data_IF_772511711015
#
_entry.id   IF_772511711015
#
_cell.length_a   1.000
_cell.length_b   1.000
_cell.length_c   1.000
_cell.angle_alpha   90.00
_cell.angle_beta   90.00
_cell.angle_gamma   90.00
#
_symmetry.space_group_name_H-M   'P 1'
#
loop_
_entity.id
_entity.type
_entity.pdbx_description
1 polymer ?
#
# COMPACT_ATOMS: atom_id res chain seq x y z
N UNK A 1 43.73 5.69 69.02
CA UNK A 1 44.05 7.07 68.81
C UNK A 1 43.76 7.47 67.09
N UNK A 2 42.73 8.36 67.19
CA UNK A 2 42.26 8.59 66.08
C UNK A 2 42.74 9.15 64.48
N UNK A 3 41.97 9.76 63.67
CA UNK A 3 41.86 10.71 62.37
C UNK A 3 42.34 9.53 61.04
N UNK A 4 41.61 9.44 60.24
CA UNK A 4 41.31 10.11 58.92
C UNK A 4 42.99 10.44 58.01
N UNK A 5 42.56 10.04 56.66
CA UNK A 5 41.77 11.11 55.49
C UNK A 5 42.14 10.33 54.18
N UNK A 6 41.27 10.46 53.39
CA UNK A 6 40.61 9.92 51.94
C UNK A 6 42.31 9.85 50.91
N UNK A 7 42.07 9.32 49.39
CA UNK A 7 40.95 9.61 48.82
C UNK A 7 41.70 8.56 47.35
N UNK A 8 40.13 8.10 46.44
CA UNK A 8 39.92 7.62 45.24
C UNK A 8 40.75 6.58 44.61
N UNK A 9 39.83 5.61 44.31
CA UNK A 9 39.57 4.75 43.42
C UNK A 9 38.94 4.94 42.13
N UNK A 10 39.21 4.76 40.83
CA UNK A 10 38.57 4.92 39.87
C UNK A 10 37.71 3.94 39.30
N UNK A 11 36.44 3.55 38.91
CA UNK A 11 36.12 2.71 38.66
C UNK A 11 35.48 2.74 37.16
N UNK A 12 35.66 2.45 36.23
CA UNK A 12 35.43 2.65 34.77
C UNK A 12 33.95 1.35 34.85
N UNK A 13 32.99 2.53 34.50
CA UNK A 13 32.28 1.62 33.59
C UNK A 13 31.62 1.59 32.54
N UNK A 14 31.64 0.58 31.76
CA UNK A 14 31.42 0.58 30.01
C UNK A 14 29.99 0.99 29.77
N UNK A 15 29.83 1.86 29.31
CA UNK A 15 28.40 2.68 28.34
C UNK A 15 28.37 1.38 27.42
N UNK A 16 27.17 0.58 27.28
CA UNK A 16 26.31 0.02 26.44
C UNK A 16 25.70 1.25 25.82
N UNK A 17 25.71 1.57 24.95
CA UNK A 17 25.09 2.97 23.86
C UNK A 17 24.16 1.88 23.56
N UNK A 18 22.96 1.73 24.09
CA UNK A 18 21.23 1.69 23.13
C UNK A 18 20.76 2.39 22.29
N UNK A 19 20.94 2.35 21.26
CA UNK A 19 19.89 3.02 20.66
C UNK A 19 18.96 3.47 20.76
N UNK A 20 18.59 4.23 21.06
CA UNK A 20 16.83 4.54 21.74
C UNK A 20 16.27 4.64 20.36
N UNK A 21 15.09 4.02 20.02
CA UNK A 21 14.38 4.12 19.03
C UNK A 21 13.84 5.91 19.04
N UNK A 22 13.60 6.23 17.88
CA UNK A 22 13.30 7.65 18.23
C UNK A 22 11.19 7.67 18.95
N UNK A 23 11.43 8.64 20.04
CA UNK A 23 10.40 8.54 20.76
C UNK A 23 8.72 8.88 19.65
N UNK A 24 8.21 7.74 19.28
CA UNK A 24 7.37 7.88 18.91
C UNK A 24 5.87 8.86 19.92
N UNK A 25 5.54 9.84 19.44
CA UNK A 25 4.58 10.37 19.88
C UNK A 25 3.53 9.54 20.19
N UNK A 26 3.10 9.41 21.60
CA UNK A 26 2.42 8.51 22.03
C UNK A 26 1.60 9.52 21.72
N UNK A 27 0.54 9.45 20.79
CA UNK A 27 -1.08 10.14 20.69
C UNK A 27 -1.63 9.52 21.63
N UNK A 28 -2.37 10.41 22.99
CA UNK A 28 -3.12 10.48 23.90
C UNK A 28 -3.87 9.45 23.71
N UNK A 29 -4.42 8.61 23.88
CA UNK A 29 -5.66 7.75 23.74
C UNK A 29 -6.66 9.03 24.48
N UNK A 30 -7.58 9.17 23.49
CA UNK A 30 -8.80 10.31 23.66
C UNK A 30 -9.70 8.85 24.56
N UNK A 31 -9.83 9.09 25.92
CA UNK A 31 -11.01 8.90 26.69
C UNK A 31 -11.92 9.92 27.06
N UNK A 32 -13.48 9.48 26.64
CA UNK A 32 -14.16 10.26 27.47
C UNK A 32 -15.17 10.80 26.57
N UNK A 33 -15.49 10.55 25.13
CA UNK A 33 -16.56 11.14 24.55
C UNK A 33 -17.32 9.37 24.38
N UNK A 34 -18.61 9.58 24.43
CA UNK A 34 -19.84 8.55 24.09
C UNK A 34 -19.86 8.31 22.12
N UNK A 35 -20.05 7.90 21.59
CA UNK A 35 -20.22 8.31 19.89
C UNK A 35 -21.73 7.28 19.88
N UNK A 36 -22.52 8.90 19.21
CA UNK A 36 -23.81 9.32 19.44
C UNK A 36 -24.60 8.59 18.30
N UNK A 37 -25.53 7.73 18.27
CA UNK A 37 -26.31 7.24 17.04
C UNK A 37 -26.31 8.20 16.34
N UNK A 38 -26.52 8.14 14.71
CA UNK A 38 -27.30 9.00 14.11
C UNK A 38 -28.22 8.61 12.94
N UNK A 39 -29.09 8.23 13.27
CA UNK A 39 -30.10 7.74 12.54
C UNK A 39 -30.30 8.37 10.71
N UNK A 40 -30.30 9.51 11.35
CA UNK A 40 -30.78 10.52 9.83
C UNK A 40 -29.43 10.65 9.11
N UNK A 41 -28.81 9.13 8.77
CA UNK A 41 -27.07 9.62 7.81
C UNK A 41 -27.59 7.72 7.11
N UNK A 42 -28.10 8.09 5.80
CA UNK A 42 -28.08 6.50 4.86
C UNK A 42 -29.51 6.55 4.91
N UNK A 43 -30.21 5.18 4.65
CA UNK A 43 -31.56 4.59 4.23
C UNK A 43 -32.42 4.70 6.19
N UNK A 44 -32.32 5.03 7.35
CA UNK A 44 -32.44 4.62 8.36
C UNK A 44 -33.16 3.36 8.65
N UNK A 45 -33.84 3.19 9.22
CA UNK A 45 -34.27 1.99 9.93
C UNK A 45 -34.72 1.85 11.74
N UNK A 46 -35.67 0.73 11.58
CA UNK A 46 -35.87 0.55 13.63
C UNK A 46 -35.26 -0.52 13.80
N UNK A 47 -34.49 -1.45 13.00
CA UNK A 47 -34.20 -2.84 13.55
C UNK A 47 -32.42 -2.53 13.10
N UNK A 48 -31.57 -2.67 14.29
CA UNK A 48 -30.16 -2.00 14.39
C UNK A 48 -29.55 -2.80 15.39
N UNK A 49 -28.30 -3.01 15.43
CA UNK A 49 -27.19 -3.39 16.41
C UNK A 49 -26.27 -2.08 16.58
N UNK A 50 -25.93 -1.78 18.18
CA UNK A 50 -24.91 -1.27 17.85
C UNK A 50 -23.58 -1.30 18.68
N UNK A 51 -22.27 -0.98 18.38
CA UNK A 51 -20.68 -1.34 19.23
C UNK A 51 -20.83 -0.09 19.75
N UNK A 52 -19.17 -0.04 20.31
CA UNK A 52 -19.11 1.36 20.41
C UNK A 52 -19.11 2.95 19.29
N UNK A 53 -18.22 2.45 18.08
CA UNK A 53 -18.25 3.30 17.14
C UNK A 53 -18.92 2.76 15.72
N UNK A 54 -19.90 1.91 15.65
CA UNK A 54 -21.19 1.64 14.37
C UNK A 54 -22.39 1.36 15.14
N UNK A 55 -22.89 1.56 13.80
CA UNK A 55 -24.35 0.63 13.89
C UNK A 55 -24.80 0.16 12.79
N UNK A 56 -25.01 -1.48 12.88
CA UNK A 56 -25.28 -2.18 11.69
C UNK A 56 -27.33 -2.40 11.70
N UNK A 57 -27.69 -1.90 10.78
CA UNK A 57 -29.06 -2.29 10.41
C UNK A 57 -29.24 -3.18 9.41
N UNK A 58 -29.85 -4.13 9.94
CA UNK A 58 -31.18 -5.42 9.04
C UNK A 58 -30.03 -6.54 9.45
N UNK A 59 -30.36 -7.43 9.16
CA UNK A 59 -29.63 -8.92 9.38
C UNK A 59 -28.99 -9.10 10.48
N UNK A 60 -29.78 -9.36 11.37
CA UNK A 60 -29.73 -8.90 13.31
C UNK A 60 -29.02 -10.61 13.76
N UNK A 61 -28.73 -11.80 12.65
CA UNK A 61 -28.20 -12.65 12.81
C UNK A 61 -26.62 -12.74 12.37
N UNK A 62 -26.04 -11.84 12.08
CA UNK A 62 -24.46 -11.33 11.47
C UNK A 62 -23.70 -9.75 11.72
N UNK A 63 -25.00 -9.62 12.45
CA UNK A 63 -24.69 -7.73 12.68
C UNK A 63 -24.10 -7.81 13.85
N UNK A 64 -23.54 -8.60 15.06
CA UNK A 64 -22.83 -8.73 15.84
C UNK A 64 -21.42 -9.14 15.46
N UNK A 65 -21.07 -9.79 14.25
CA UNK A 65 -20.18 -10.60 13.95
C UNK A 65 -19.25 -9.39 13.33
N UNK A 66 -20.05 -8.55 12.04
CA UNK A 66 -19.75 -7.32 11.32
C UNK A 66 -19.48 -6.01 12.27
N UNK A 67 -20.39 -5.81 13.43
CA UNK A 67 -19.77 -5.52 14.46
C UNK A 67 -18.41 -5.38 14.81
N UNK A 68 -17.97 -6.85 15.58
CA UNK A 68 -16.98 -7.08 16.15
C UNK A 68 -15.67 -6.84 14.90
N UNK A 69 -16.12 -7.18 13.61
CA UNK A 69 -15.05 -7.33 12.67
C UNK A 69 -14.58 -5.59 12.44
N UNK A 70 -15.97 -4.58 12.79
CA UNK A 70 -15.56 -3.35 12.11
C UNK A 70 -15.04 -2.42 13.12
N UNK A 71 -15.34 -2.89 14.70
CA UNK A 71 -14.30 -2.01 15.73
C UNK A 71 -12.90 -3.03 15.52
N UNK A 72 -12.52 -3.97 15.31
CA UNK A 72 -11.10 -4.19 15.03
C UNK A 72 -10.51 -3.34 14.12
N UNK A 73 -11.35 -3.30 13.05
CA UNK A 73 -10.69 -2.16 12.14
C UNK A 73 -10.84 -0.95 12.63
N UNK A 74 -11.27 -0.21 13.27
CA UNK A 74 -11.45 0.94 14.04
C UNK A 74 -10.28 0.99 14.59
N UNK A 75 -10.04 0.12 15.46
CA UNK A 75 -9.02 -0.12 16.71
C UNK A 75 -7.46 -0.08 15.48
N UNK A 76 -7.67 -0.75 15.22
CA UNK A 76 -6.47 -0.24 14.30
C UNK A 76 -6.35 1.08 13.53
N UNK A 77 -6.68 1.33 12.36
CA UNK A 77 -6.90 2.40 12.02
C UNK A 77 -6.94 3.82 12.62
N UNK A 78 -7.64 3.87 13.11
CA UNK A 78 -8.15 5.10 14.05
C UNK A 78 -7.09 5.10 15.47
N UNK A 79 -7.63 3.79 16.08
CA UNK A 79 -7.05 3.99 17.57
C UNK A 79 -5.11 4.18 17.62
N UNK A 80 -4.62 2.39 16.66
CA UNK A 80 -3.16 2.20 16.31
C UNK A 80 -2.32 3.41 15.17
N UNK A 81 -3.13 3.26 13.76
CA UNK A 81 -2.45 4.18 13.02
C UNK A 81 -2.90 5.68 12.75
N UNK A 82 -3.64 6.42 13.79
CA UNK A 82 -4.05 7.80 13.72
C UNK A 82 -4.83 8.21 12.67
N UNK A 83 -5.33 7.55 11.86
CA UNK A 83 -6.37 8.02 11.01
C UNK A 83 -6.99 8.50 11.90
N UNK A 84 -7.62 9.78 11.07
CA UNK A 84 -8.94 10.70 11.69
C UNK A 84 -10.19 9.90 11.89
N UNK A 85 -10.81 9.57 13.12
CA UNK A 85 -12.21 9.14 13.22
C UNK A 85 -13.06 9.23 12.45
N UNK A 86 -14.19 8.50 11.89
CA UNK A 86 -15.12 8.41 11.00
C UNK A 86 -16.33 8.66 11.33
N UNK A 87 -16.20 8.99 12.90
CA UNK A 87 -17.20 9.79 13.88
C UNK A 87 -17.75 11.03 13.55
N UNK A 88 -16.12 11.96 13.61
CA UNK A 88 -16.14 13.01 13.29
C UNK A 88 -16.69 13.62 11.83
N UNK A 89 -17.77 14.83 11.54
CA UNK A 89 -17.90 15.10 10.56
C UNK A 89 -16.93 15.33 9.34
N UNK A 90 -16.71 14.88 8.25
CA UNK A 90 -15.86 15.91 7.45
C UNK A 90 -16.05 17.02 7.54
N UNK A 91 -16.94 17.95 7.50
CA UNK A 91 -17.15 19.46 7.61
C UNK A 91 -16.50 20.07 9.13
N UNK A 92 -16.38 19.14 10.07
CA UNK A 92 -15.88 19.58 11.68
C UNK A 92 -14.36 19.95 10.68
N UNK A 93 -13.47 21.28 11.35
CA UNK A 93 -12.51 21.58 10.93
C UNK A 93 -11.77 21.75 11.79
N UNK A 94 -11.91 21.56 13.36
CA UNK A 94 -11.68 21.79 14.49
C UNK A 94 -11.55 20.43 14.85
N UNK A 95 -11.67 19.07 14.64
CA UNK A 95 -11.54 18.01 14.88
C UNK A 95 -12.40 18.06 16.41
N UNK A 96 -13.32 18.76 16.59
CA UNK A 96 -13.51 18.70 18.24
C UNK A 96 -15.11 18.27 18.43
N UNK A 97 -15.75 18.45 17.13
CA UNK A 97 -17.56 18.22 17.07
C UNK A 97 -17.71 17.14 18.05
N UNK A 98 -19.16 17.06 17.99
CA UNK A 98 -19.94 15.88 18.31
C UNK A 98 -19.49 14.39 17.52
N UNK A 99 -19.32 13.33 18.37
CA UNK A 99 -19.03 11.94 17.91
C UNK A 99 -20.28 11.53 17.60
N UNK A 100 -20.47 10.90 16.13
CA UNK A 100 -21.43 9.70 15.80
C UNK A 100 -20.91 8.77 15.08
N UNK A 101 -21.67 7.66 15.45
CA UNK A 101 -21.82 6.00 14.73
C UNK A 101 -21.61 6.24 13.73
N UNK A 102 -20.56 5.11 12.95
CA UNK A 102 -20.96 4.90 11.62
C UNK A 102 -21.78 3.95 10.87
N UNK A 103 -22.97 4.73 10.26
CA UNK A 103 -24.06 3.28 10.01
C UNK A 103 -23.71 2.28 8.70
N UNK A 104 -23.87 1.11 8.80
CA UNK A 104 -23.87 0.25 7.87
C UNK A 104 -25.13 -0.62 7.93
N UNK A 105 -25.62 -0.80 6.53
CA UNK A 105 -26.65 -1.10 6.33
C UNK A 105 -26.46 -2.55 5.22
N UNK A 106 -27.17 -3.73 6.14
CA UNK A 106 -26.96 -4.89 5.50
C UNK A 106 -28.06 -4.94 4.52
N UNK A 107 -28.24 -4.88 3.06
CA UNK A 107 -29.39 -4.94 2.10
C UNK A 107 -29.31 -6.09 1.30
N UNK A 108 -30.54 -6.54 0.49
CA UNK A 108 -30.34 -7.82 -0.26
C UNK A 108 -30.27 -7.64 -1.25
N UNK A 109 -29.67 -6.33 -2.09
CA UNK A 109 -28.83 -6.62 -3.54
C UNK A 109 -28.13 -4.88 -3.46
N UNK A 110 -27.48 -4.93 -4.01
CA UNK A 110 -26.75 -3.83 -4.86
C UNK A 110 -26.22 -4.44 -6.50
N UNK A 111 -26.39 -3.60 -7.60
CA UNK A 111 -26.36 -4.11 -8.81
C UNK A 111 -24.99 -3.67 -9.03
N UNK A 112 -24.28 -4.61 -9.67
CA UNK A 112 -22.62 -4.57 -9.78
C UNK A 112 -21.76 -4.45 -8.58
N UNK A 113 -22.03 -4.57 -7.22
CA UNK A 113 -21.04 -4.70 -6.59
C UNK A 113 -21.64 -5.42 -4.78
N UNK A 114 -20.72 -5.41 -3.80
CA UNK A 114 -20.72 -6.34 -3.10
C UNK A 114 -20.98 -5.55 -2.00
N UNK A 115 -20.65 -4.57 -1.58
CA UNK A 115 -20.90 -3.08 -1.24
C UNK A 115 -20.37 -1.73 -1.80
N UNK A 116 -20.97 -0.76 -0.97
CA UNK A 116 -20.81 0.62 -1.00
C UNK A 116 -21.09 1.62 -0.41
N UNK A 117 -19.75 2.40 -0.67
CA UNK A 117 -19.71 3.79 0.42
C UNK A 117 -20.23 4.80 -0.42
N UNK A 118 -21.13 5.35 0.77
CA UNK A 118 -22.01 6.48 0.39
C UNK A 118 -21.72 8.40 1.33
N UNK A 119 -21.44 8.83 0.71
CA UNK A 119 -21.34 10.28 1.93
C UNK A 119 -22.74 11.07 1.56
N UNK A 120 -23.09 11.89 2.90
CA UNK A 120 -23.82 12.87 3.25
C UNK A 120 -23.16 13.87 2.68
N UNK A 121 -22.87 15.33 1.78
CA UNK A 121 -21.64 15.82 1.99
C UNK A 121 -21.98 17.72 2.88
N UNK A 122 -23.62 17.23 2.72
CA UNK A 122 -24.28 18.08 4.06
C UNK A 122 -24.08 18.24 5.50
N UNK A 123 -24.27 16.71 5.98
CA UNK A 123 -23.86 16.33 7.19
C UNK A 123 -22.25 16.45 7.54
N UNK A 124 -21.80 15.74 6.52
CA UNK A 124 -20.00 15.48 6.19
C UNK A 124 -20.16 13.96 6.75
N UNK A 125 -20.98 13.02 6.33
CA UNK A 125 -20.80 12.09 7.07
C UNK A 125 -21.25 10.63 6.19
N UNK A 126 -19.81 9.54 6.65
CA UNK A 126 -20.21 8.39 5.27
C UNK A 126 -20.68 7.43 5.92
N UNK A 127 -21.54 6.50 5.30
CA UNK A 127 -22.19 5.35 5.41
C UNK A 127 -22.09 3.74 4.69
N UNK A 128 -22.55 3.42 4.90
CA UNK A 128 -22.56 1.62 3.69
C UNK A 128 -23.40 1.12 3.50
N UNK A 129 -23.38 0.48 2.39
CA UNK A 129 -24.20 -0.26 2.15
C UNK A 129 -23.86 -1.40 1.80
N UNK A 130 -23.87 -3.00 2.36
CA UNK A 130 -23.41 -4.09 1.73
C UNK A 130 -24.43 -5.43 1.52
N UNK A 131 -24.16 -6.00 0.97
CA UNK A 131 -25.02 -6.88 0.30
C UNK A 131 -25.16 -7.95 1.30
N UNK A 132 -26.01 -8.79 2.53
CA UNK A 132 -26.51 -9.87 3.01
C UNK A 132 -25.41 -10.99 2.95
N UNK A 133 -25.16 -11.24 2.23
CA UNK A 133 -24.09 -12.25 1.95
C UNK A 133 -22.71 -12.05 2.48
N UNK A 134 -21.73 -10.64 2.43
CA UNK A 134 -21.09 -10.19 2.45
C UNK A 134 -20.58 -9.39 3.34
N UNK A 135 -21.55 -8.63 4.67
CA UNK A 135 -21.85 -8.23 5.84
C UNK A 135 -20.75 -8.58 6.57
N UNK A 136 -20.32 -10.05 6.79
CA UNK A 136 -18.92 -10.49 7.33
C UNK A 136 -17.69 -10.73 6.45
N UNK A 137 -18.16 -10.12 5.09
CA UNK A 137 -16.50 -10.59 4.39
C UNK A 137 -15.48 -9.56 4.71
N UNK A 138 -14.90 -9.64 5.51
CA UNK A 138 -14.03 -8.70 5.88
C UNK A 138 -12.99 -8.08 4.37
N UNK A 139 -12.73 -8.62 3.79
CA UNK A 139 -12.27 -8.57 2.21
C UNK A 139 -13.44 -7.22 1.29
N UNK A 140 -14.17 -7.30 2.14
CA UNK A 140 -15.53 -6.19 1.41
C UNK A 140 -15.86 -5.24 2.14
N UNK A 141 -16.36 -5.70 3.88
CA UNK A 141 -16.91 -4.80 4.35
C UNK A 141 -15.73 -3.42 5.45
N UNK A 142 -14.27 -4.26 5.41
CA UNK A 142 -13.43 -3.52 5.91
C UNK A 142 -12.82 -2.90 4.28
N UNK A 143 -13.13 -2.55 3.17
CA UNK A 143 -12.93 -2.13 2.08
C UNK A 143 -13.87 -0.96 2.19
N UNK A 144 -15.04 -1.30 2.15
CA UNK A 144 -16.37 -0.11 2.22
C UNK A 144 -15.77 0.61 3.26
N UNK A 145 -15.70 0.47 4.74
CA UNK A 145 -14.85 1.31 5.68
C UNK A 145 -13.59 2.27 4.91
N UNK A 146 -13.06 1.52 4.33
CA UNK A 146 -11.60 2.02 3.95
C UNK A 146 -12.06 2.86 3.23
N UNK A 147 -12.96 2.94 2.39
CA UNK A 147 -13.47 4.47 1.78
C UNK A 147 -14.09 5.57 2.68
N UNK A 148 -14.47 4.99 4.07
CA UNK A 148 -15.61 5.90 5.12
C UNK A 148 -14.06 6.39 5.68
N UNK A 149 -13.01 5.59 5.77
CA UNK A 149 -11.51 6.16 6.61
C UNK A 149 -11.12 7.50 6.00
N UNK A 150 -10.93 6.80 4.21
CA UNK A 150 -10.59 8.08 3.44
C UNK A 150 -11.26 9.29 3.16
N UNK A 151 -12.65 9.19 2.89
CA UNK A 151 -13.53 10.31 2.69
C UNK A 151 -14.02 11.26 4.57
N UNK A 152 -12.88 10.62 5.58
CA UNK A 152 -13.19 11.64 6.44
C UNK A 152 -11.57 12.43 6.97
N UNK A 153 -10.48 11.89 6.26
CA UNK A 153 -8.81 12.26 6.04
C UNK A 153 -9.25 13.70 5.08
N UNK A 154 -10.35 14.26 4.48
CA UNK A 154 -10.96 14.94 4.05
C UNK A 154 -10.26 15.89 2.70
N UNK A 155 -8.94 15.54 2.31
CA UNK A 155 -7.71 16.12 1.80
C UNK A 155 -8.05 15.58 0.24
N UNK A 156 -8.12 14.56 -0.28
CA UNK A 156 -8.57 13.76 -0.97
C UNK A 156 -9.37 13.96 -1.64
N UNK A 157 -10.65 13.94 -0.98
CA UNK A 157 -12.16 14.51 -1.51
C UNK A 157 -11.88 15.20 -2.24
N UNK A 158 -12.97 15.04 -3.89
CA UNK A 158 -13.52 16.06 -4.94
C UNK A 158 -11.81 16.42 -5.40
N UNK A 159 -11.15 15.67 -5.59
CA UNK A 159 -9.92 15.66 -6.65
C UNK A 159 -9.93 14.96 -7.61
N UNK A 160 -9.95 14.99 -8.71
CA UNK A 160 -10.45 14.20 -9.91
C UNK A 160 -8.97 13.24 -10.15
N UNK A 161 -7.93 13.73 -10.12
CA UNK A 161 -6.69 12.55 -10.03
C UNK A 161 -6.57 11.57 -8.57
N UNK A 162 -7.12 11.78 -7.72
CA UNK A 162 -6.82 11.17 -6.29
C UNK A 162 -7.93 10.19 -6.47
N UNK A 163 -8.77 10.35 -7.38
CA UNK A 163 -10.10 9.16 -7.22
C UNK A 163 -10.26 7.58 -7.24
N UNK A 164 -9.07 7.71 -8.80
CA UNK A 164 -8.99 5.92 -8.61
C UNK A 164 -8.37 5.62 -8.05
N UNK A 165 -7.45 6.27 -6.46
CA UNK A 165 -6.84 5.99 -5.41
C UNK A 165 -7.53 5.34 -4.26
N UNK A 166 -8.53 5.52 -4.33
CA UNK A 166 -9.57 5.62 -3.37
C UNK A 166 -9.55 4.12 -3.20
N UNK A 167 -9.66 3.40 -4.34
CA UNK A 167 -10.30 1.76 -4.09
C UNK A 167 -8.75 1.28 -4.44
N UNK A 168 -7.80 1.93 -4.65
CA UNK A 168 -6.47 1.37 -4.57
C UNK A 168 -5.98 1.46 -2.46
N UNK A 169 -6.44 2.38 -2.27
CA UNK A 169 -6.32 2.76 -0.64
C UNK A 169 -7.89 1.90 0.23
N UNK A 170 -8.83 1.48 -0.59
CA UNK A 170 -9.55 0.93 0.12
C UNK A 170 -9.01 -0.89 0.35
N UNK A 171 -8.72 -0.86 -0.90
CA UNK A 171 -7.79 -2.63 -0.85
C UNK A 171 -6.93 -2.61 -0.03
N UNK A 172 -5.57 -1.46 0.30
CA UNK A 172 -5.01 -1.82 1.32
C UNK A 172 -5.37 -1.52 2.85
N UNK A 173 -6.71 -1.01 2.83
CA UNK A 173 -7.30 -1.38 4.30
C UNK A 173 -7.54 -2.25 4.64
N UNK A 174 -8.39 -3.16 4.14
CA UNK A 174 -8.81 -4.35 4.15
C UNK A 174 -8.12 -5.40 4.20
N UNK A 175 -6.72 -5.25 3.08
CA UNK A 175 -5.99 -6.38 3.12
C UNK A 175 -4.73 -6.38 4.28
N UNK A 176 -4.32 -4.68 4.84
CA UNK A 176 -3.52 -4.20 6.10
C UNK A 176 -4.28 -4.79 7.60
N UNK A 177 -5.83 -4.83 7.44
CA UNK A 177 -6.68 -5.46 8.32
C UNK A 177 -6.81 -6.73 8.52
N UNK A 178 -6.64 -7.71 7.54
CA UNK A 178 -6.95 -9.00 7.07
C UNK A 178 -5.24 -9.58 7.76
N UNK A 179 -4.22 -9.18 7.20
CA UNK A 179 -2.91 -9.96 7.17
C UNK A 179 -1.95 -9.50 8.22
N UNK A 180 -2.24 -7.93 8.35
CA UNK A 180 -0.74 -7.22 8.86
C UNK A 180 -0.74 -7.64 10.31
N UNK A 181 0.73 -7.62 10.83
CA UNK A 181 0.53 -7.66 12.07
C UNK A 181 0.21 -5.99 12.92
N UNK A 182 0.36 -4.79 12.12
CA UNK A 182 -0.17 -3.87 12.50
C UNK A 182 -1.60 -3.63 13.16
N UNK A 183 -2.25 -4.51 12.60
CA UNK A 183 -4.00 -4.63 13.02
C UNK A 183 -3.85 -6.13 14.07
N UNK A 184 -2.73 -6.60 14.24
CA UNK A 184 -3.02 -8.18 14.99
C UNK A 184 -3.19 -7.94 16.54
N UNK A 185 -3.44 -6.81 16.99
CA UNK A 185 -3.33 -6.66 18.53
C UNK A 185 -4.75 -6.31 18.47
N UNK A 186 -5.47 -5.24 17.43
CA UNK A 186 -7.21 -4.78 17.34
C UNK A 186 -7.49 -6.56 17.23
N UNK A 187 -7.01 -7.17 15.88
CA UNK A 187 -7.99 -8.29 15.81
C UNK A 187 -7.71 -8.98 16.99
N UNK A 188 -7.13 -9.55 17.78
CA UNK A 188 -7.18 -10.52 18.67
C UNK A 188 -7.93 -9.59 19.99
N UNK A 189 -8.25 -8.56 20.23
CA UNK A 189 -8.86 -7.68 21.40
C UNK A 189 -10.57 -7.91 20.70
N UNK A 190 -10.70 -8.13 19.87
CA UNK A 190 -12.37 -8.50 18.96
C UNK A 190 -11.93 -9.85 18.58
N UNK A 191 -11.42 -10.95 18.94
CA UNK A 191 -11.59 -12.00 18.77
C UNK A 191 -11.31 -12.64 16.88
N UNK A 192 -10.93 -11.53 15.93
CA UNK A 192 -11.17 -11.54 14.86
C UNK A 192 -9.95 -12.32 14.34
N UNK A 193 -9.75 -13.59 13.48
CA UNK A 193 -8.86 -13.78 13.07
C UNK A 193 -8.18 -13.48 11.75
N UNK A 194 -6.56 -13.50 12.03
CA UNK A 194 -5.42 -13.47 10.58
C UNK A 194 -6.62 -14.06 9.29
N UNK A 195 -6.35 -13.91 8.01
CA UNK A 195 -6.69 -13.98 6.50
C UNK A 195 -5.26 -14.35 6.28
N UNK A 196 -5.71 -14.73 4.81
CA UNK A 196 -4.84 -14.53 3.71
C UNK A 196 -5.33 -13.36 3.15
N UNK A 197 -3.66 -12.78 2.08
CA UNK A 197 -3.97 -11.75 1.41
C UNK A 197 -4.86 -12.24 -0.12
N UNK A 198 -5.56 -10.96 -0.77
CA UNK A 198 -6.55 -10.86 -1.47
C UNK A 198 -5.58 -10.51 -3.34
N UNK A 199 -4.13 -10.36 -2.96
CA UNK A 199 -3.53 -10.54 -4.12
C UNK A 199 -3.73 -10.61 -5.23
N UNK A 200 -3.73 -10.06 -6.42
CA UNK A 200 -4.04 -10.50 -7.74
C UNK A 200 -2.89 -10.60 -8.32
N UNK A 201 -1.80 -11.34 -8.45
CA UNK A 201 -0.33 -11.36 -8.83
C UNK A 201 -0.25 -11.26 -10.10
N UNK A 202 -1.56 -12.04 -11.06
CA UNK A 202 -1.26 -12.08 -12.12
C UNK A 202 -1.92 -10.63 -13.40
N UNK A 203 -2.57 -9.96 -12.56
CA UNK A 203 -2.53 -8.36 -12.70
C UNK A 203 -1.48 -7.43 -12.27
N UNK A 204 -0.86 -7.73 -10.70
CA UNK A 204 0.28 -6.49 -10.66
C UNK A 204 1.69 -7.31 -11.21
N UNK A 205 2.10 -8.38 -11.26
CA UNK A 205 3.00 -8.68 -11.83
C UNK A 205 2.79 -8.96 -13.45
N UNK A 206 1.78 -9.67 -14.00
CA UNK A 206 1.39 -9.82 -14.85
C UNK A 206 1.75 -8.40 -16.41
N UNK A 207 0.63 -7.61 -15.59
CA UNK A 207 0.31 -6.32 -16.30
C UNK A 207 1.70 -5.02 -15.05
N UNK A 208 2.42 -5.23 -14.79
CA UNK A 208 3.20 -4.33 -14.39
C UNK A 208 3.66 -3.22 -14.55
N UNK A 209 3.48 -3.33 -16.50
CA UNK A 209 3.99 -2.05 -17.51
C UNK A 209 3.13 -1.34 -17.48
N UNK A 210 1.70 -0.97 -17.12
CA UNK A 210 0.66 -0.45 -16.99
C UNK A 210 0.69 1.01 -16.09
N UNK A 211 0.42 1.82 -16.06
CA UNK A 211 0.67 2.90 -15.27
C UNK A 211 0.63 2.28 -13.65
N UNK A 212 1.51 2.81 -12.48
CA UNK A 212 1.29 2.28 -11.79
C UNK A 212 -0.03 2.76 -11.02
N UNK A 213 -0.73 3.54 -10.93
CA UNK A 213 -2.80 3.23 -10.90
C UNK A 213 -3.23 3.46 -12.19
N UNK A 214 -3.70 2.74 -12.69
CA UNK A 214 -4.74 2.87 -13.83
C UNK A 214 -6.20 2.59 -13.67
N UNK A 215 -7.00 3.99 -13.90
CA UNK A 215 -8.12 3.86 -13.12
C UNK A 215 -9.13 3.09 -15.04
N UNK A 216 -8.55 2.84 -15.92
CA UNK A 216 -9.23 2.58 -16.87
C UNK A 216 -10.68 1.39 -16.86
N UNK A 217 -12.20 1.86 -17.41
CA UNK A 217 -12.65 0.57 -17.41
C UNK A 217 -11.88 -0.78 -17.78
N UNK A 218 -12.69 -1.63 -17.13
CA UNK A 218 -12.15 -3.45 -17.54
C UNK A 218 -11.12 -3.59 -17.82
N UNK A 219 -9.55 -2.83 -17.86
CA UNK A 219 -8.54 -3.16 -18.52
C UNK A 219 -7.47 -2.38 -16.94
N UNK A 220 -7.56 -1.46 -16.54
CA UNK A 220 -6.87 -0.86 -14.74
C UNK A 220 -6.70 -1.54 -13.93
N UNK A 221 -6.00 -1.24 -13.42
CA UNK A 221 -5.07 -1.86 -12.63
C UNK A 221 -5.48 -1.45 -10.87
N UNK A 222 -6.18 -0.27 -11.06
CA UNK A 222 -6.78 0.58 -9.54
C UNK A 222 -7.18 -0.23 -8.74
N UNK A 223 -7.90 -1.01 -8.53
CA UNK A 223 -8.03 -2.45 -7.41
C UNK A 223 -6.66 -3.13 -6.79
N UNK A 224 -5.99 -3.43 -8.07
CA UNK A 224 -4.61 -4.03 -7.62
C UNK A 224 -3.52 -3.29 -7.66
N UNK A 225 -3.40 -2.35 -7.30
CA UNK A 225 -2.39 -1.22 -7.18
C UNK A 225 -1.92 -1.33 -5.80
N UNK A 226 -2.52 -1.85 -4.63
CA UNK A 226 -2.61 -1.16 -3.26
C UNK A 226 -1.27 -2.42 -2.71
N UNK A 227 -0.14 -3.10 -3.30
CA UNK A 227 0.77 -3.74 -3.14
C UNK A 227 1.80 -2.47 -2.73
N UNK A 228 2.08 -1.38 -3.90
CA UNK A 228 2.57 0.17 -3.61
C UNK A 228 2.41 0.45 -2.02
N UNK A 229 1.13 0.78 -1.75
CA UNK A 229 0.94 1.54 -0.53
C UNK A 229 1.42 0.79 0.56
N UNK A 230 1.28 -0.87 0.94
CA UNK A 230 2.13 -1.99 1.63
C UNK A 230 3.14 -1.47 1.86
N UNK A 231 3.97 -1.38 0.56
CA UNK A 231 5.04 -1.17 0.24
C UNK A 231 5.79 0.06 1.24
N UNK A 232 5.02 1.39 0.82
CA UNK A 232 5.33 2.33 1.54
C UNK A 232 5.45 2.29 3.08
N UNK A 233 4.26 1.60 3.38
CA UNK A 233 3.67 0.97 4.95
C UNK A 233 4.78 0.40 5.54
N UNK A 234 5.16 -0.71 5.21
CA UNK A 234 6.67 -1.51 5.52
C UNK A 234 7.66 -0.97 5.67
N UNK A 235 8.16 -0.24 4.37
CA UNK A 235 9.25 0.49 4.14
C UNK A 235 10.39 -0.57 4.48
N UNK A 236 10.39 -1.69 3.27
CA UNK A 236 11.57 -2.78 4.02
C UNK A 236 12.68 -2.32 3.63
N UNK A 237 12.49 -0.90 2.35
CA UNK A 237 14.35 -0.11 2.19
C UNK A 237 14.88 0.89 3.35
N UNK A 238 13.95 0.99 4.36
CA UNK A 238 14.38 1.97 5.34
C UNK A 238 14.25 3.19 5.38
N UNK A 239 13.53 3.87 3.87
CA UNK A 239 13.79 5.10 3.72
C UNK A 239 12.98 5.80 5.09
N UNK A 240 13.87 7.25 5.18
CA UNK A 240 13.84 7.70 6.74
C UNK A 240 12.94 8.41 7.13
N UNK A 241 12.11 9.03 5.73
CA UNK A 241 10.68 9.44 5.65
C UNK A 241 9.43 8.59 6.52
N UNK A 242 9.59 7.27 5.75
CA UNK A 242 8.76 6.06 5.24
C UNK A 242 8.75 5.11 6.33
N UNK A 243 7.85 4.38 6.39
CA UNK A 243 7.30 3.77 7.52
C UNK A 243 5.45 3.76 7.38
N UNK A 244 5.07 3.13 8.82
CA UNK A 244 3.73 2.77 8.98
C UNK A 244 2.80 3.94 8.87
N UNK A 245 3.20 5.39 9.28
CA UNK A 245 2.58 6.98 9.47
C UNK A 245 2.43 7.02 8.12
N UNK A 246 3.45 6.60 6.94
CA UNK A 246 3.49 6.88 5.71
C UNK A 246 1.86 7.49 4.79
N UNK A 247 1.13 6.57 5.12
CA UNK A 247 -0.19 7.10 4.53
C UNK A 247 -0.81 7.91 4.90
N UNK A 248 -1.36 7.74 6.31
CA UNK A 248 -1.65 9.04 6.99
C UNK A 248 -0.77 10.36 6.89
N UNK A 249 0.67 10.46 6.73
CA UNK A 249 1.06 11.61 6.76
C UNK A 249 1.30 12.01 5.33
N UNK A 250 1.03 11.34 3.75
CA UNK A 250 0.57 11.42 2.58
C UNK A 250 -0.86 11.96 2.34
N UNK A 251 -2.13 11.67 3.38
CA UNK A 251 -3.74 12.34 3.15
C UNK A 251 -3.41 14.11 3.79
N UNK A 252 -2.39 13.78 5.32
CA UNK A 252 -2.34 15.51 5.76
C UNK A 252 -1.67 16.08 5.36
N UNK A 253 -0.17 15.76 4.57
CA UNK A 253 0.22 16.53 3.44
C UNK A 253 0.06 17.06 2.78
N UNK A 254 -1.28 16.21 2.09
CA UNK A 254 -1.70 16.79 0.90
C UNK A 254 -2.18 17.99 0.28
N UNK A 255 -2.13 19.02 -0.36
CA UNK A 255 -2.39 19.96 -0.26
C UNK A 255 -3.90 20.46 -1.17
N UNK A 256 -4.93 20.74 -0.41
CA UNK A 256 -5.85 20.96 -0.42
C UNK A 256 -6.52 21.98 -1.14
N UNK A 257 -7.54 21.49 -2.85
CA UNK A 257 -8.09 21.97 -3.82
C UNK A 257 -6.58 21.99 -4.87
N UNK A 258 -5.53 21.24 -4.77
CA UNK A 258 -4.38 21.36 -5.40
C UNK A 258 -4.56 20.06 -7.29
N UNK A 259 -5.63 19.39 -6.57
CA UNK A 259 -5.90 18.31 -7.76
C UNK A 259 -4.43 17.83 -7.73
N UNK A 260 -3.11 17.68 -7.01
CA UNK A 260 -2.24 16.77 -7.51
C UNK A 260 -2.10 15.63 -7.29
N UNK A 261 -1.85 14.52 -7.61
CA UNK A 261 -1.82 13.13 -7.50
C UNK A 261 -0.84 12.60 -6.34
N UNK A 262 -1.33 11.51 -5.82
CA UNK A 262 -0.58 10.86 -4.40
C UNK A 262 0.60 10.75 -4.36
N UNK A 263 1.13 10.75 -6.00
CA UNK A 263 2.55 11.12 -5.88
C UNK A 263 3.20 12.20 -5.48
N UNK A 264 2.59 13.61 -6.09
CA UNK A 264 3.21 14.80 -5.27
C UNK A 264 3.29 14.90 -4.06
N UNK A 265 2.55 14.32 -3.49
CA UNK A 265 2.30 14.40 -2.01
C UNK A 265 3.19 13.15 -1.67
N UNK A 266 3.65 12.02 -2.11
CA UNK A 266 4.38 11.13 -1.22
C UNK A 266 5.67 11.76 -1.75
N UNK A 267 6.49 12.68 -2.61
CA UNK A 267 7.65 13.38 -3.05
C UNK A 267 7.70 14.22 -1.89
N UNK A 268 6.84 14.70 -1.12
CA UNK A 268 7.01 16.10 -0.09
C UNK A 268 6.83 15.11 1.27
N UNK A 269 6.26 13.72 1.47
CA UNK A 269 6.51 13.30 2.84
C UNK A 269 7.92 12.25 2.64
N UNK A 270 8.33 11.97 1.63
CA UNK A 270 9.53 11.33 1.41
C UNK A 270 10.90 12.06 1.43
N UNK A 271 10.81 13.67 1.43
CA UNK A 271 11.63 14.47 1.87
C UNK A 271 13.11 14.37 0.44
N UNK A 272 14.55 13.56 0.71
CA UNK A 272 14.95 13.98 -0.08
C UNK A 272 15.03 12.63 -1.09
N UNK A 273 14.72 11.41 -0.42
CA UNK A 273 13.89 10.24 -1.27
C UNK A 273 13.01 10.64 -2.54
N UNK A 274 13.18 10.47 -3.77
CA UNK A 274 12.84 11.19 -4.88
C UNK A 274 11.67 9.99 -4.99
N UNK A 275 10.39 9.85 -5.75
CA UNK A 275 9.57 9.26 -5.90
C UNK A 275 10.23 8.05 -6.89
N UNK A 276 11.01 8.45 -8.12
CA UNK A 276 11.79 7.63 -8.81
C UNK A 276 12.42 6.47 -8.28
N UNK A 277 13.11 6.97 -7.26
CA UNK A 277 14.15 5.62 -6.23
C UNK A 277 12.68 4.92 -5.54
N UNK A 278 11.59 5.60 -4.81
CA UNK A 278 10.76 4.64 -4.61
C UNK A 278 10.16 3.65 -5.43
N UNK A 279 9.57 4.36 -6.30
CA UNK A 279 9.30 3.45 -7.80
C UNK A 279 10.10 2.12 -7.81
N UNK A 280 11.32 2.87 -8.16
CA UNK A 280 11.71 1.65 -8.66
C UNK A 280 12.60 0.56 -7.80
N UNK A 281 12.94 0.76 -6.07
CA UNK A 281 12.69 0.02 -5.44
C UNK A 281 11.38 -1.00 -5.57
N UNK A 282 10.34 -0.58 -5.07
CA UNK A 282 8.89 -0.70 -4.96
C UNK A 282 9.53 -2.23 -6.11
N UNK A 283 9.72 -1.91 -7.24
CA UNK A 283 9.20 -2.70 -8.76
C UNK A 283 10.42 -4.12 -8.47
N UNK A 284 11.30 -3.70 -7.71
CA UNK A 284 12.71 -3.99 -7.47
C UNK A 284 12.39 -5.50 -6.42
N UNK A 285 11.45 -4.53 -5.33
CA UNK A 285 11.32 -5.80 -4.77
C UNK A 285 9.97 -7.00 -5.03
N UNK A 286 8.83 -5.97 -5.93
CA UNK A 286 8.13 -6.94 -6.33
C UNK A 286 8.65 -7.86 -7.13
N UNK A 287 10.05 -7.79 -7.91
CA UNK A 287 10.11 -8.93 -8.64
C UNK A 287 10.11 -10.41 -7.63
N UNK A 288 10.36 -10.48 -6.26
CA UNK A 288 9.94 -11.46 -5.54
C UNK A 288 8.78 -11.36 -4.31
N UNK A 289 8.31 -10.05 -4.55
CA UNK A 289 7.10 -9.75 -3.81
C UNK A 289 7.50 -9.56 -2.06
N UNK A 290 8.93 -9.00 -2.08
CA UNK A 290 9.34 -9.16 -0.72
C UNK A 290 9.77 -7.51 -0.30
N UNK A 291 8.21 -7.52 -0.22
CA UNK A 291 7.62 -5.89 -0.11
C UNK A 291 7.29 -5.86 1.65
N UNK A 292 7.87 -7.08 2.62
CA UNK A 292 7.38 -6.96 3.92
C UNK A 292 6.19 -7.53 4.28
N UNK A 293 5.59 -7.87 3.51
CA UNK A 293 4.58 -8.64 3.11
C UNK A 293 4.21 -9.75 2.73
N UNK A 294 4.57 -10.97 4.15
CA UNK A 294 4.30 -12.50 4.56
C UNK A 294 3.50 -13.14 3.55
N UNK A 295 2.23 -13.24 3.74
CA UNK A 295 1.14 -13.88 3.08
C UNK A 295 1.24 -13.79 1.15
N UNK A 296 1.50 -12.12 0.75
CA UNK A 296 2.00 -12.09 -0.51
C UNK A 296 2.81 -12.49 -0.68
N UNK A 297 3.96 -12.56 -0.44
CA UNK A 297 5.82 -13.24 -0.45
C UNK A 297 5.23 -14.98 -0.32
N UNK A 298 4.35 -15.39 -0.06
CA UNK A 298 3.54 -17.09 0.01
C UNK A 298 3.17 -16.99 -0.94
N UNK A 299 1.91 -16.38 -1.60
CA UNK A 299 0.99 -16.50 -2.84
C UNK A 299 2.16 -16.41 -3.97
N UNK A 300 3.00 -15.46 -3.83
CA UNK A 300 4.19 -15.19 -5.53
C UNK A 300 5.15 -16.60 -5.42
N UNK A 301 5.47 -17.32 -4.26
CA UNK A 301 6.10 -18.61 -4.11
C UNK A 301 5.48 -19.68 -5.32
N UNK A 302 3.74 -19.70 -4.82
CA UNK A 302 3.27 -20.55 -5.12
C UNK A 302 2.78 -20.24 -6.70
N UNK A 303 2.14 -18.55 -7.32
CA UNK A 303 2.02 -18.75 -8.16
C UNK A 303 3.42 -18.22 -9.52
N UNK A 304 4.26 -18.23 -8.93
CA UNK A 304 5.11 -17.42 -9.86
C UNK A 304 5.83 -18.33 -10.88
N UNK A 305 5.25 -19.19 -11.24
CA UNK A 305 5.47 -20.19 -12.59
C UNK A 305 4.59 -19.77 -13.36
N UNK A 306 3.18 -19.64 -13.14
CA UNK A 306 1.84 -18.95 -14.16
C UNK A 306 1.95 -17.37 -14.28
N UNK A 307 2.90 -16.89 -14.02
CA UNK A 307 2.90 -15.52 -14.39
C UNK A 307 3.30 -15.34 -15.12
N UNK A 308 2.72 -13.93 -15.84
CA UNK A 308 3.54 -13.88 -17.56
C UNK A 308 4.68 -12.49 -17.30
N UNK A 309 5.61 -13.28 -17.73
CA UNK A 309 6.59 -12.12 -17.79
C UNK A 309 7.24 -12.23 -18.96
N UNK A 310 6.67 -12.08 -20.26
CA UNK A 310 6.90 -12.10 -21.77
C UNK A 310 6.91 -10.50 -22.52
N UNK A 311 7.55 -9.74 -21.36
CA UNK A 311 7.90 -8.50 -21.92
C UNK A 311 9.25 -7.91 -23.16
N UNK A 312 9.82 -8.96 -23.17
CA UNK A 312 11.01 -8.27 -24.14
C UNK A 312 11.22 -9.39 -25.37
N UNK A 313 11.40 -9.41 -26.65
CA UNK A 313 11.79 -9.82 -28.12
C UNK A 313 13.06 -10.42 -28.49
N UNK A 314 13.87 -11.28 -28.26
CA UNK A 314 15.27 -11.90 -28.34
C UNK A 314 15.40 -11.07 -29.88
N UNK A 315 16.58 -10.26 -29.95
CA UNK A 315 17.24 -10.15 -31.53
C UNK A 315 18.32 -11.07 -31.59
N UNK A 316 18.81 -12.32 -31.16
CA UNK A 316 19.97 -13.01 -31.29
C UNK A 316 20.76 -12.37 -29.93
N UNK A 317 21.89 -13.35 -30.14
CA UNK A 317 23.64 -12.93 -29.47
C UNK A 317 23.13 -12.24 -28.13
N UNK A 318 22.34 -12.84 -27.29
CA UNK A 318 21.83 -11.62 -26.23
C UNK A 318 21.29 -10.93 -25.99
N UNK A 319 21.10 -9.81 -26.99
CA UNK A 319 20.73 -8.70 -27.37
C UNK A 319 19.01 -9.01 -27.21
N UNK A 320 18.55 -7.99 -26.20
CA UNK A 320 16.56 -7.92 -26.27
C UNK A 320 16.22 -6.73 -26.23
N UNK A 321 15.21 -6.70 -26.65
CA UNK A 321 14.43 -5.30 -26.95
C UNK A 321 12.89 -5.39 -26.56
N UNK A 322 12.84 -4.34 -25.65
CA UNK A 322 11.01 -4.08 -24.89
C UNK A 322 10.16 -4.21 -26.31
N UNK A 323 9.20 -5.20 -25.71
CA UNK A 323 8.00 -5.40 -26.73
C UNK A 323 6.93 -4.23 -26.83
N UNK A 324 6.55 -3.64 -27.58
CA UNK A 324 5.77 -2.48 -28.05
C UNK A 324 4.78 -2.15 -26.88
N UNK A 325 3.96 -3.41 -26.60
CA UNK A 325 2.52 -3.59 -26.19
C UNK A 325 3.50 -3.59 -25.06
N UNK A 326 4.05 -3.74 -24.10
CA UNK A 326 4.22 -4.19 -22.83
C UNK A 326 5.56 -2.92 -22.19
N UNK A 327 6.07 -1.87 -23.16
CA UNK A 327 7.15 -0.56 -22.53
C UNK A 327 6.41 -0.59 -21.05
N UNK A 328 7.18 0.20 -20.40
CA UNK A 328 6.64 0.14 -19.09
C UNK A 328 6.29 1.74 -18.87
N UNK A 329 4.76 1.92 -19.13
CA UNK A 329 4.03 3.59 -19.05
C UNK A 329 4.74 4.12 -17.63
N UNK A 330 4.06 5.81 -17.27
CA UNK A 330 3.67 5.84 -15.95
C UNK A 330 4.34 5.67 -14.62
N UNK A 331 5.73 5.26 -13.94
CA UNK A 331 6.14 4.64 -13.17
C UNK A 331 5.53 2.98 -13.16
N UNK A 332 5.34 2.38 -14.09
CA UNK A 332 5.21 0.98 -14.64
C UNK A 332 6.74 0.75 -14.25
N UNK A 333 6.66 -0.88 -14.47
CA UNK A 333 7.70 -1.89 -14.75
C UNK A 333 7.16 -2.92 -15.87
N UNK A 334 9.08 -3.66 -16.36
CA UNK A 334 9.10 -4.67 -16.52
C UNK A 334 9.52 -6.10 -15.60
N UNK A 335 9.37 -6.83 -15.37
CA UNK A 335 10.16 -7.72 -14.30
C UNK A 335 10.36 -8.67 -15.25
N UNK A 336 11.96 -9.02 -15.33
CA UNK A 336 12.20 -10.25 -16.49
C UNK A 336 13.14 -11.46 -15.85
N UNK A 337 12.83 -12.17 -15.38
CA UNK A 337 13.21 -13.21 -14.47
C UNK A 337 14.65 -14.44 -16.03
N UNK A 338 15.77 -14.84 -15.28
CA UNK A 338 16.80 -14.99 -16.22
C UNK A 338 16.81 -16.50 -16.05
N UNK A 339 17.61 -16.40 -16.72
CA UNK A 339 18.39 -18.11 -16.81
C UNK A 339 19.85 -17.95 -16.76
N UNK A 340 20.07 -18.07 -15.61
CA UNK A 340 21.64 -17.84 -15.45
C UNK A 340 22.58 -19.02 -16.46
N UNK A 341 23.75 -18.76 -17.03
CA UNK A 341 24.49 -20.02 -17.69
C UNK A 341 25.80 -19.87 -17.20
N UNK A 342 26.59 -18.66 -16.38
CA UNK A 342 27.52 -18.62 -16.18
C UNK A 342 27.29 -17.44 -14.53
N UNK A 343 28.39 -17.82 -13.44
CA UNK A 343 28.55 -17.14 -12.07
C UNK A 343 28.64 -15.91 -12.21
N UNK A 344 28.65 -15.33 -13.34
CA UNK A 344 28.94 -13.85 -13.76
C UNK A 344 27.71 -13.78 -14.71
N UNK A 345 26.58 -12.55 -14.31
CA UNK A 345 25.82 -11.70 -15.44
C UNK A 345 26.21 -10.15 -15.58
N UNK A 346 26.08 -9.69 -16.44
CA UNK A 346 26.41 -9.18 -17.12
C UNK A 346 25.49 -8.05 -17.86
N UNK A 347 25.02 -6.98 -17.57
CA UNK A 347 23.60 -6.23 -18.51
C UNK A 347 24.23 -5.10 -18.56
N UNK A 348 23.87 -4.47 -19.75
CA UNK A 348 23.74 -3.29 -20.27
C UNK A 348 22.67 -2.69 -21.27
N UNK A 349 22.35 -1.43 -20.30
CA UNK A 349 20.83 -1.15 -20.85
C UNK A 349 20.84 0.16 -21.55
N UNK A 350 20.12 0.37 -22.97
CA UNK A 350 20.31 1.45 -23.63
C UNK A 350 18.69 2.07 -23.34
N UNK A 351 17.89 3.24 -22.94
CA UNK A 351 16.94 3.73 -23.14
C UNK A 351 16.59 4.86 -23.36
N UNK A 352 15.68 5.37 -23.74
CA UNK A 352 14.99 6.79 -24.36
C UNK A 352 14.09 7.07 -23.15
N UNK A 353 14.75 7.72 -22.64
CA UNK A 353 13.48 8.42 -20.79
C UNK A 353 14.23 7.95 -19.75
N UNK A 354 13.91 8.86 -18.90
CA UNK A 354 14.57 7.89 -17.70
C UNK A 354 13.77 7.09 -16.85
N UNK A 355 14.86 6.13 -16.25
CA UNK A 355 14.62 4.75 -15.67
C UNK A 355 15.02 4.65 -14.58
N UNK A 356 14.51 3.42 -13.90
CA UNK A 356 15.68 2.63 -12.69
C UNK A 356 15.74 1.26 -12.94
N UNK A 357 16.54 0.87 -12.55
CA UNK A 357 17.42 -0.53 -13.60
C UNK A 357 17.71 -1.04 -12.28
N UNK A 358 17.32 -2.72 -12.16
CA UNK A 358 18.06 -3.47 -11.02
C UNK A 358 18.05 -4.79 -11.28
N UNK A 359 18.99 -5.42 -10.76
CA UNK A 359 19.57 -6.98 -10.76
C UNK A 359 18.82 -7.59 -9.24
N UNK A 360 17.99 -8.45 -9.13
CA UNK A 360 17.04 -8.75 -8.01
C UNK A 360 17.61 -10.10 -7.91
N UNK A 361 18.39 -10.37 -6.93
CA UNK A 361 18.87 -11.85 -6.66
C UNK A 361 18.47 -12.54 -5.46
N UNK A 362 17.56 -13.61 -5.97
CA UNK A 362 16.67 -14.34 -4.58
C UNK A 362 17.35 -15.92 -4.31
N UNK A 363 17.31 -15.83 -2.94
CA UNK A 363 18.24 -17.04 -2.38
C UNK A 363 17.02 -17.28 -0.98
N UNK A 364 16.84 -18.68 -0.82
CA UNK A 364 16.39 -19.29 0.63
C UNK A 364 15.49 -18.13 1.21
N UNK A 365 14.62 -17.38 0.56
CA UNK A 365 13.78 -16.36 1.18
C UNK A 365 14.50 -15.01 1.54
N UNK A 366 15.43 -14.92 0.81
CA UNK A 366 16.19 -13.34 0.76
C UNK A 366 16.65 -13.02 -0.28
N UNK A 367 16.08 -11.66 -0.98
CA UNK A 367 17.08 -10.93 -2.11
C UNK A 367 17.70 -9.94 -1.53
N UNK A 368 18.87 -9.65 -2.61
CA UNK A 368 19.75 -8.98 -2.64
C UNK A 368 19.54 -7.79 -4.05
N UNK A 369 19.52 -6.81 -4.69
CA UNK A 369 19.70 -5.79 -4.99
C UNK A 369 20.84 -5.05 -5.44
N UNK A 370 21.01 -5.27 -6.92
CA UNK A 370 22.46 -4.41 -7.47
C UNK A 370 21.70 -3.15 -8.47
N UNK A 371 21.86 -2.08 -8.16
CA UNK A 371 21.09 -0.97 -9.27
C UNK A 371 22.27 -1.13 -10.55
N UNK A 372 21.65 -1.03 -11.77
CA UNK A 372 21.99 -0.94 -12.85
C UNK A 372 21.88 0.65 -13.40
N UNK A 373 23.07 0.95 -13.28
CA UNK A 373 23.04 2.36 -14.13
C UNK A 373 24.35 2.68 -15.55
N UNK A 374 23.05 2.27 -16.52
CA UNK A 374 23.31 1.55 -17.84
C UNK A 374 24.25 0.74 -17.77
N UNK A 375 24.71 -0.28 -16.86
CA UNK A 375 25.56 -1.41 -17.00
C UNK A 375 25.64 -1.69 -15.32
N UNK A 376 25.89 -3.03 -15.56
CA UNK A 376 26.25 -3.74 -14.09
C UNK A 376 26.88 -5.04 -14.41
N UNK A 377 27.62 -5.28 -13.45
CA UNK A 377 27.93 -6.80 -13.74
C UNK A 377 27.95 -7.34 -12.03
N UNK A 378 26.91 -8.53 -12.25
CA UNK A 378 27.23 -8.96 -10.94
C UNK A 378 27.73 -10.38 -10.70
N UNK A 379 28.32 -11.33 -9.69
CA UNK A 379 28.37 -13.04 -9.28
C UNK A 379 26.95 -13.26 -8.59
N UNK A 380 26.47 -13.92 -8.84
CA UNK A 380 25.67 -15.38 -9.31
C UNK A 380 26.09 -16.52 -8.18
N UNK A 381 25.42 -16.59 -7.21
CA UNK A 381 25.87 -17.41 -5.96
C UNK A 381 25.20 -18.90 -6.49
N UNK A 382 25.77 -20.14 -6.19
CA UNK A 382 24.94 -21.57 -6.65
C UNK A 382 23.31 -21.64 -5.96
N UNK A 383 22.22 -21.20 -6.64
CA UNK A 383 20.95 -21.33 -6.25
C UNK A 383 20.32 -20.07 -6.07
N UNK A 384 21.06 -19.24 -6.72
CA UNK A 384 20.57 -17.84 -6.69
C UNK A 384 19.30 -17.68 -8.04
N UNK A 385 18.36 -17.59 -8.09
CA UNK A 385 17.71 -16.80 -9.11
C UNK A 385 17.51 -15.12 -9.21
N UNK A 386 17.80 -15.36 -10.54
CA UNK A 386 18.12 -13.65 -11.10
C UNK A 386 17.24 -13.20 -11.73
N UNK A 387 16.36 -11.82 -11.42
CA UNK A 387 15.66 -10.65 -12.62
C UNK A 387 16.00 -9.83 -12.41
N UNK A 388 15.97 -9.18 -14.23
CA UNK A 388 16.51 -7.50 -14.24
C UNK A 388 14.96 -6.85 -14.09
N UNK A 389 15.00 -6.11 -12.99
CA UNK A 389 13.61 -4.97 -12.97
C UNK A 389 14.07 -3.48 -14.16
N UNK A 390 13.16 -3.48 -14.73
CA UNK A 390 13.08 -2.29 -15.75
C UNK A 390 12.27 -1.53 -15.14
N UNK A 391 12.18 -0.21 -14.31
CA UNK A 391 11.23 0.87 -14.48
C UNK A 391 11.14 2.61 -15.13
N UNK A 392 9.97 2.56 -15.60
CA UNK A 392 9.62 4.04 -16.11
C UNK A 392 9.95 4.88 -15.07
N UNK A 393 10.81 5.75 -14.67
CA UNK A 393 10.70 7.00 -13.66
C UNK A 393 10.91 8.30 -14.09
N UNK A 394 9.36 8.50 -15.20
CA UNK A 394 9.70 10.05 -15.28
C UNK A 394 9.93 11.18 -14.41
N UNK A 395 9.99 12.66 -14.14
CA UNK A 395 9.67 13.50 -13.60
C UNK A 395 8.32 13.17 -13.76
N UNK A 396 7.70 13.78 -11.97
CA UNK A 396 6.02 13.67 -11.81
C UNK A 396 5.33 14.46 -12.51
N UNK A 397 4.22 13.84 -12.79
CA UNK A 397 3.28 14.53 -14.16
C UNK A 397 1.70 15.07 -13.28
N UNK A 398 0.68 15.81 -13.24
CA UNK A 398 -0.36 15.66 -13.07
C UNK A 398 -1.36 14.85 -14.08
N UNK A 399 -1.05 13.46 -13.64
CA UNK A 399 -1.69 12.63 -14.30
C UNK A 399 -2.97 12.17 -14.10
N UNK A 400 -4.45 12.06 -14.69
CA UNK A 400 -5.61 11.70 -14.41
C UNK A 400 -5.73 10.13 -14.59
N UNK A 401 -6.06 8.71 -13.16
CA UNK A 401 -6.01 7.66 -13.58
C UNK A 401 -7.00 6.85 -14.40
N UNK A 402 -8.38 7.84 -14.15
CA UNK A 402 -9.32 7.57 -15.08
C UNK A 402 -9.45 7.77 -16.38
N UNK A 403 -8.12 9.09 -16.43
CA UNK A 403 -8.49 9.60 -18.02
C UNK A 403 -6.91 9.91 -18.47
N UNK A 404 -6.19 8.81 -18.57
CA UNK A 404 -4.96 8.57 -18.66
C UNK A 404 -4.23 9.76 -19.97
N UNK A 405 -3.74 10.60 -19.90
CA UNK A 405 -3.17 11.27 -21.27
C UNK A 405 -1.90 10.76 -22.02
N UNK A 406 -1.49 11.48 -23.04
CA UNK A 406 -0.63 11.01 -23.90
C UNK A 406 0.79 10.32 -23.18
N UNK A 407 1.01 11.37 -21.98
CA UNK A 407 2.59 11.45 -21.22
C UNK A 407 2.22 10.54 -20.35
N UNK A 408 1.19 10.00 -19.84
CA UNK A 408 1.02 8.76 -18.90
C UNK A 408 0.99 7.55 -19.36
N UNK A 409 0.78 7.30 -20.61
CA UNK A 409 0.77 6.05 -21.66
C UNK A 409 1.73 5.86 -21.90
N UNK A 410 3.08 7.16 -22.15
CA UNK A 410 4.06 7.10 -22.86
C UNK A 410 5.10 6.07 -22.12
N UNK A 411 5.27 5.14 -23.05
CA UNK A 411 5.75 3.75 -22.48
C UNK A 411 7.59 4.16 -22.84
N UNK A 412 8.48 3.63 -21.72
CA UNK A 412 9.76 3.51 -21.84
C UNK A 412 10.15 2.94 -22.69
N UNK A 413 11.13 2.99 -24.08
CA UNK A 413 11.70 2.37 -25.25
C UNK A 413 12.74 1.90 -24.60
N UNK A 414 12.97 0.62 -24.82
CA UNK A 414 15.02 0.43 -24.31
C UNK A 414 15.23 -0.58 -24.80
N UNK A 415 16.37 -1.08 -24.86
CA UNK A 415 17.11 -2.86 -25.15
C UNK A 415 18.06 -2.97 -24.61
N UNK A 416 17.99 -4.09 -24.05
CA UNK A 416 19.64 -4.76 -23.28
C UNK A 416 20.50 -5.64 -23.97
N UNK A 417 21.73 -5.54 -23.33
CA UNK A 417 22.52 -6.68 -23.64
C UNK A 417 22.56 -7.79 -22.09
N UNK A 418 22.52 -8.91 -22.40
CA UNK A 418 22.88 -10.26 -21.36
C UNK A 418 24.27 -10.60 -21.50
N UNK A 419 25.03 -10.70 -20.98
CA UNK A 419 26.36 -12.06 -20.79
C UNK A 419 26.11 -12.77 -19.28
N UNK A 420 26.24 -13.72 -20.22
CA UNK A 420 26.43 -14.86 -18.67
C UNK A 420 24.68 -15.66 -18.72
N UNK A 421 23.74 -14.82 -18.78
CA UNK A 421 22.44 -15.14 -18.68
C UNK A 421 21.50 -15.06 -20.13
N UNK A 422 20.26 -15.78 -20.45
CA UNK A 422 19.17 -15.24 -21.06
C UNK A 422 18.05 -15.15 -20.41
N UNK A 423 17.51 -14.80 -21.05
CA UNK A 423 15.72 -14.54 -20.46
C UNK A 423 15.08 -15.95 -20.50
N UNK A 424 14.88 -16.22 -18.98
CA UNK A 424 13.77 -17.27 -18.85
C UNK A 424 12.70 -17.93 -19.86
#
# INVERSE_FOLDING_TARGET
>A
MAISKQLLLALSLQVITGWAAPEGMLVERQSGSSYEANPNIGPGGSQFKDSNHFRVYGNSGQADKALSMLEAAYDCFVGTLGFRTSGLSFNDASNNGKKTKTNVYSVASLPGAAGVMHSDFSTGMGWLEVQNSYLTASGVTVHEYGHVLHYHQKTWVDQGRTGAWWETFANWVADTYRTSDLCAAARRAHSQPTENTEIELHKTIGDSFQPIVDGSVDTGNYYQAWPFLTYLTNNPDKYAKLGTDTLHQMMVQYKANSNETPLHTLQRVAGSTTVAQIVGSYWARMAYVDIGHTSAHQTFLDQRRSLNYANVDSNGNGKYTVKSARRPQYMGANIIPLKTSSTSVKVQITANGAYTATLALFRNGATRYVKVDGSATVTVASGEEVSLVVANTPSLILYDPFNLSAEAKKGLEYSFTLTGATVA
#
